data_IF_576260407109
#
_entry.id   IF_576260407109
#
_cell.length_a   1.000
_cell.length_b   1.000
_cell.length_c   1.000
_cell.angle_alpha   90.00
_cell.angle_beta   90.00
_cell.angle_gamma   90.00
#
_symmetry.space_group_name_H-M   'P 1'
#
loop_
_entity.id
_entity.type
_entity.pdbx_description
1 polymer ?
#
# COMPACT_ATOMS: atom_id res chain seq x y z
N UNK A 1 -25.55 10.68 -9.64
CA UNK A 1 -24.56 11.11 -9.48
C UNK A 1 -24.13 10.84 -8.31
N UNK A 2 -22.87 10.16 -8.26
CA UNK A 2 -22.17 9.67 -6.97
C UNK A 2 -21.31 11.18 -6.48
N UNK A 3 -21.85 11.09 -5.32
CA UNK A 3 -21.19 12.56 -4.51
C UNK A 3 -19.39 12.43 -4.07
N UNK A 4 -18.95 13.23 -4.20
CA UNK A 4 -17.20 13.06 -4.53
C UNK A 4 -17.42 12.33 -2.77
N UNK A 5 -16.52 11.30 -2.54
CA UNK A 5 -16.07 10.71 -1.56
C UNK A 5 -15.29 11.50 -0.42
N UNK A 6 -14.86 12.46 -1.02
CA UNK A 6 -13.67 13.47 0.02
C UNK A 6 -14.03 14.58 1.14
N UNK A 7 -15.29 15.22 0.73
CA UNK A 7 -15.95 16.68 1.25
C UNK A 7 -15.80 16.44 2.90
N UNK A 8 -15.75 14.91 3.34
CA UNK A 8 -15.49 15.05 4.92
C UNK A 8 -13.93 14.70 5.25
N UNK A 9 -13.29 13.85 4.22
CA UNK A 9 -12.36 13.56 4.66
C UNK A 9 -11.07 14.34 5.45
N UNK A 10 -11.03 16.01 4.73
CA UNK A 10 -10.14 16.90 4.71
C UNK A 10 -10.72 17.47 6.15
N UNK A 11 -11.76 17.33 6.67
CA UNK A 11 -12.61 17.64 7.86
C UNK A 11 -12.31 16.91 9.18
N UNK A 12 -11.60 15.78 9.11
CA UNK A 12 -10.74 14.64 9.84
C UNK A 12 -10.00 14.54 10.07
N UNK A 13 -8.82 15.11 9.73
CA UNK A 13 -7.22 15.10 9.37
C UNK A 13 -7.15 15.62 10.59
N UNK A 14 -5.68 14.76 11.50
CA UNK A 14 -5.35 15.18 12.68
C UNK A 14 -4.32 15.45 11.93
N UNK A 15 -3.46 16.42 13.30
CA UNK A 15 -2.54 17.23 13.33
C UNK A 15 -1.06 16.06 13.33
N UNK A 16 -0.28 16.12 13.01
CA UNK A 16 1.11 15.09 13.37
C UNK A 16 1.61 15.15 14.58
N UNK A 17 1.72 14.29 15.09
CA UNK A 17 2.01 12.89 14.88
C UNK A 17 1.00 11.91 15.31
N UNK A 18 1.17 11.12 14.37
CA UNK A 18 0.18 10.41 14.29
C UNK A 18 0.88 8.98 14.80
N UNK A 19 0.04 8.17 15.45
CA UNK A 19 0.10 6.66 16.29
C UNK A 19 -0.74 5.88 15.78
N UNK A 20 -0.24 4.41 15.19
CA UNK A 20 -0.51 2.95 14.51
C UNK A 20 -0.15 1.77 15.81
N UNK A 21 -1.37 1.19 16.19
CA UNK A 21 -1.18 0.32 16.80
C UNK A 21 -1.89 -1.28 16.32
N UNK A 22 -0.93 -1.98 16.46
CA UNK A 22 -1.13 -3.70 16.13
C UNK A 22 -0.72 -4.70 17.36
N UNK A 23 -1.30 -5.57 17.14
CA UNK A 23 -0.93 -6.92 17.99
C UNK A 23 -0.71 -8.21 17.39
N UNK A 24 0.45 -9.03 16.92
CA UNK A 24 0.49 -10.21 16.62
C UNK A 24 0.82 -11.07 17.79
N UNK A 25 -0.27 -11.83 17.40
CA UNK A 25 -0.33 -13.37 18.47
C UNK A 25 -0.30 -14.53 17.81
N UNK A 26 0.69 -15.29 18.22
CA UNK A 26 1.10 -16.73 18.14
C UNK A 26 1.27 -18.04 19.23
N UNK A 27 0.76 -18.93 18.61
CA UNK A 27 0.98 -20.17 19.94
C UNK A 27 1.72 -21.02 19.50
N UNK A 28 2.49 -21.69 20.47
CA UNK A 28 3.83 -22.30 19.83
C UNK A 28 3.28 -23.82 18.92
N UNK A 29 2.36 -24.22 19.31
CA UNK A 29 1.83 -25.51 18.88
C UNK A 29 0.82 -25.27 17.06
N UNK A 30 1.09 -23.97 16.92
CA UNK A 30 0.86 -23.79 15.60
C UNK A 30 1.56 -22.54 14.23
N UNK A 31 1.17 -22.82 12.99
CA UNK A 31 2.53 -21.88 12.43
C UNK A 31 1.90 -20.58 12.40
N UNK A 32 0.53 -20.17 12.19
CA UNK A 32 -0.08 -19.12 12.10
C UNK A 32 0.02 -18.30 13.65
N UNK A 33 0.00 -16.94 12.54
CA UNK A 33 -0.16 -15.75 13.67
C UNK A 33 -1.16 -14.70 13.36
N UNK A 34 -2.02 -14.47 14.57
CA UNK A 34 -3.00 -13.73 13.91
C UNK A 34 -2.73 -12.19 14.89
N UNK A 35 -2.86 -11.46 13.26
CA UNK A 35 -2.74 -9.59 13.38
C UNK A 35 -3.95 -9.14 13.86
N UNK A 36 -3.98 -8.56 14.57
CA UNK A 36 -5.11 -7.63 15.18
C UNK A 36 -5.14 -6.18 15.52
N UNK A 37 -5.64 -5.17 14.98
CA UNK A 37 -5.99 -3.80 15.57
C UNK A 37 -6.92 -3.22 15.54
N UNK A 38 -7.37 -2.23 16.20
CA UNK A 38 -8.76 -1.56 17.23
C UNK A 38 -9.52 -1.31 15.98
N UNK A 39 -10.46 -1.69 15.88
CA UNK A 39 -11.62 -1.63 15.30
C UNK A 39 -11.45 -2.24 13.15
N UNK A 40 -10.72 -2.87 13.72
CA UNK A 40 -10.21 -4.04 12.26
C UNK A 40 -10.63 -5.45 12.15
N UNK A 41 -10.91 -5.78 11.08
CA UNK A 41 -10.87 -7.26 10.99
C UNK A 41 -9.55 -7.58 10.95
N UNK A 42 -9.36 -8.81 12.12
CA UNK A 42 -8.19 -9.68 11.95
C UNK A 42 -7.59 -10.24 10.89
N UNK A 43 -6.10 -10.27 10.52
CA UNK A 43 -6.08 -11.06 9.87
C UNK A 43 -4.72 -12.46 10.17
N UNK A 44 -4.91 -13.30 8.94
CA UNK A 44 -4.18 -14.69 9.48
C UNK A 44 -2.98 -14.65 8.80
N UNK A 45 -1.69 -14.95 9.25
CA UNK A 45 -0.80 -15.06 8.63
C UNK A 45 -0.44 -16.19 8.90
N UNK A 46 1.19 -16.04 7.89
CA UNK A 46 2.00 -17.40 7.99
C UNK A 46 3.17 -17.17 7.09
N UNK A 47 4.38 -17.86 7.32
CA UNK A 47 5.06 -18.13 6.50
C UNK A 47 5.21 -18.22 4.93
N UNK A 48 5.96 -17.50 4.39
CA UNK A 48 5.51 -17.91 3.13
C UNK A 48 6.03 -18.81 2.55
N UNK A 49 5.89 -19.31 0.76
CA UNK A 49 6.22 -20.71 0.11
C UNK A 49 7.83 -20.43 0.32
N UNK A 50 8.75 -19.40 0.00
CA UNK A 50 10.07 -19.17 -0.37
C UNK A 50 10.38 -19.12 0.60
N UNK A 51 10.33 -19.40 2.00
CA UNK A 51 10.58 -19.85 3.09
C UNK A 51 9.98 -21.35 3.91
N UNK A 52 9.42 -21.78 3.15
CA UNK A 52 8.88 -23.14 3.03
C UNK A 52 7.66 -23.72 4.01
N UNK A 53 7.05 -22.34 4.03
CA UNK A 53 5.41 -22.30 4.84
C UNK A 53 4.78 -22.56 3.63
N UNK A 54 3.16 -22.76 4.40
CA UNK A 54 2.30 -23.49 3.10
C UNK A 54 1.85 -22.87 2.11
N UNK A 55 1.88 -21.12 2.44
CA UNK A 55 1.92 -19.87 1.19
C UNK A 55 0.21 -19.91 0.83
N UNK A 56 -0.45 -20.27 1.70
CA UNK A 56 -2.11 -20.15 1.89
C UNK A 56 -2.72 -19.03 2.49
N UNK A 57 -1.87 -18.09 3.48
CA UNK A 57 -1.96 -17.41 4.20
C UNK A 57 -1.09 -15.87 3.20
N UNK A 58 -1.65 -14.47 4.11
CA UNK A 58 -0.60 -13.50 3.67
C UNK A 58 0.19 -13.66 4.55
N UNK A 59 1.67 -13.20 4.28
CA UNK A 59 2.79 -13.16 4.87
C UNK A 59 3.23 -11.79 5.26
N UNK A 60 3.94 -11.72 6.44
CA UNK A 60 5.05 -10.19 6.29
C UNK A 60 5.19 -9.53 5.03
N UNK A 61 6.01 -10.47 4.08
CA UNK A 61 6.45 -9.92 2.97
C UNK A 61 5.60 -9.69 2.07
N UNK A 62 4.28 -10.24 2.11
CA UNK A 62 3.58 -9.60 1.19
C UNK A 62 2.53 -8.71 1.77
N UNK A 63 2.23 -8.70 3.07
CA UNK A 63 1.41 -7.53 3.61
C UNK A 63 2.31 -5.92 3.38
N UNK A 64 4.34 -6.20 3.02
CA UNK A 64 4.49 -4.82 2.95
C UNK A 64 4.63 -4.28 1.82
N UNK A 65 4.79 -5.38 0.57
CA UNK A 65 4.26 -4.96 -0.43
C UNK A 65 2.94 -4.06 -0.88
N UNK A 66 1.79 -5.24 -0.01
CA UNK A 66 0.86 -4.81 -0.24
C UNK A 66 0.21 -2.94 0.08
N UNK A 67 1.23 -2.89 1.44
CA UNK A 67 1.33 -1.64 1.85
C UNK A 67 1.87 -0.57 1.07
N UNK A 68 2.88 -0.85 0.59
CA UNK A 68 3.41 0.13 -0.80
C UNK A 68 2.61 0.42 -1.98
N UNK A 69 1.96 -0.59 -2.42
CA UNK A 69 0.88 -0.79 -3.91
C UNK A 69 -0.47 0.25 -3.16
N UNK A 70 -0.83 -0.14 -2.03
CA UNK A 70 -2.25 0.24 -1.16
C UNK A 70 -1.51 2.39 -1.04
N UNK A 71 -0.41 2.04 -0.18
CA UNK A 71 -0.17 3.48 -0.08
C UNK A 71 -0.28 4.35 -1.63
N UNK A 72 0.18 4.00 -2.43
CA UNK A 72 0.82 4.75 -3.66
C UNK A 72 -0.98 4.59 -4.15
N UNK A 73 -1.89 4.06 -4.04
CA UNK A 73 -3.26 4.21 -5.24
C UNK A 73 -3.80 5.22 -4.18
N UNK A 74 -3.90 5.06 -2.56
CA UNK A 74 -4.76 6.14 -1.92
C UNK A 74 -3.77 7.68 -1.85
N UNK A 75 -2.49 7.92 -2.38
CA UNK A 75 -1.78 8.91 -2.02
C UNK A 75 -2.68 9.65 -3.58
N UNK A 76 -2.23 8.79 -4.70
CA UNK A 76 -2.89 9.05 -6.18
C UNK A 76 -4.34 9.73 -5.67
N UNK A 77 -5.40 9.42 -5.07
CA UNK A 77 -7.04 9.36 -5.25
C UNK A 77 -6.61 10.65 -4.07
N UNK A 78 -6.26 11.04 -3.40
CA UNK A 78 -5.73 12.52 -2.55
C UNK A 78 -5.23 13.27 -2.99
N UNK A 79 -4.26 13.08 -4.09
CA UNK A 79 -3.66 14.39 -4.90
C UNK A 79 -4.77 14.27 -6.47
N UNK A 80 -5.46 13.60 -6.85
CA UNK A 80 -6.05 13.22 -8.51
C UNK A 80 -6.94 14.85 -7.99
N UNK A 81 -8.11 14.38 -6.74
CA UNK A 81 -8.95 15.61 -6.69
C UNK A 81 -8.77 16.38 -6.55
N UNK A 82 -8.03 17.59 -5.81
CA UNK A 82 -7.42 19.14 -5.76
C UNK A 82 -6.67 19.12 -7.36
N UNK A 83 -6.27 17.96 -7.92
CA UNK A 83 -5.49 18.55 -9.74
C UNK A 83 -6.46 18.01 -10.48
N UNK A 84 -7.63 18.24 -10.27
CA UNK A 84 -9.21 17.69 -11.14
C UNK A 84 -8.67 17.20 -12.08
N UNK A 85 -8.16 15.94 -11.53
CA UNK A 85 -8.10 14.47 -12.67
C UNK A 85 -8.96 13.36 -12.71
N UNK A 86 -9.83 13.39 -13.14
CA UNK A 86 -10.96 12.47 -13.72
C UNK A 86 -10.57 11.06 -13.99
N UNK A 87 -10.71 10.09 -12.88
CA UNK A 87 -10.55 8.57 -13.76
C UNK A 87 -11.62 7.45 -12.96
N UNK A 88 -11.59 6.62 -14.08
CA UNK A 88 -12.45 5.07 -13.76
C UNK A 88 -11.62 4.65 -12.85
N UNK A 89 -10.78 3.79 -12.99
CA UNK A 89 -9.93 2.53 -12.38
C UNK A 89 -8.60 3.19 -12.31
N UNK A 90 -8.11 2.18 -11.63
CA UNK A 90 -6.56 2.53 -11.38
C UNK A 90 -6.24 1.01 -10.75
N UNK A 91 -5.38 -0.01 -11.41
CA UNK A 91 -4.80 -1.09 -10.79
C UNK A 91 -3.18 -0.72 -10.63
N UNK A 92 -2.35 -1.16 -9.60
CA UNK A 92 -1.07 -0.86 -9.11
C UNK A 92 -1.19 -2.36 -8.82
N UNK A 93 0.51 -2.68 -9.03
CA UNK A 93 1.04 -4.12 -9.35
C UNK A 93 2.16 -4.29 -8.78
N UNK A 94 2.03 -4.37 -7.91
CA UNK A 94 3.53 -4.65 -6.82
C UNK A 94 4.30 -5.39 -6.62
N UNK A 95 5.38 -5.32 -7.28
CA UNK A 95 6.80 -6.67 -7.15
C UNK A 95 7.27 -6.20 -6.25
N UNK A 96 8.10 -6.87 -4.70
CA UNK A 96 9.07 -6.55 -4.16
C UNK A 96 10.14 -7.72 -4.05
N UNK A 97 11.44 -7.47 -4.47
CA UNK A 97 12.43 -8.41 -4.50
C UNK A 97 13.70 -8.44 -3.40
N UNK A 98 13.29 -9.43 -2.55
CA UNK A 98 13.78 -9.79 -1.42
C UNK A 98 15.55 -10.35 -1.76
N UNK A 99 16.18 -9.74 -0.78
CA UNK A 99 17.92 -10.00 -1.45
C UNK A 99 19.01 -10.57 -0.33
N UNK A 100 19.76 -10.99 -0.02
CA UNK A 100 20.53 -11.10 0.78
C UNK A 100 21.66 -10.06 0.49
N UNK A 101 21.79 -9.18 1.52
CA UNK A 101 22.71 -7.84 1.65
C UNK A 101 23.74 -8.32 2.33
N UNK A 102 25.27 -8.62 2.62
CA UNK A 102 26.10 -8.76 3.72
C UNK A 102 25.39 -9.58 4.66
N UNK A 103 24.82 -10.85 4.33
CA UNK A 103 24.01 -11.65 4.88
C UNK A 103 22.79 -11.41 5.61
N UNK A 104 22.50 -10.11 5.65
CA UNK A 104 20.88 -9.99 5.83
C UNK A 104 20.11 -10.24 4.84
N UNK A 105 19.06 -10.65 5.17
CA UNK A 105 17.85 -10.31 4.15
C UNK A 105 16.68 -9.77 4.20
N UNK A 106 16.67 -8.82 3.03
CA UNK A 106 16.02 -7.40 3.21
C UNK A 106 15.42 -6.99 1.67
N UNK A 107 14.61 -6.27 1.53
CA UNK A 107 13.87 -5.94 0.34
C UNK A 107 14.90 -4.92 -0.38
N UNK A 108 15.83 -5.05 -1.60
CA UNK A 108 16.45 -4.16 -1.77
C UNK A 108 16.12 -3.47 -3.58
N UNK A 109 14.25 -3.72 -4.16
CA UNK A 109 13.96 -3.07 -5.01
C UNK A 109 12.21 -3.70 -4.56
N UNK A 110 11.29 -2.28 -4.81
CA UNK A 110 9.86 -2.46 -5.03
C UNK A 110 9.69 -2.04 -6.56
N UNK A 111 8.98 -2.76 -7.22
CA UNK A 111 8.51 -2.35 -8.53
C UNK A 111 7.48 -2.20 -9.07
N UNK A 112 6.86 -0.91 -9.09
CA UNK A 112 5.06 -0.87 -9.28
C UNK A 112 5.35 -0.70 -10.97
N UNK A 113 3.88 -1.55 -11.35
CA UNK A 113 3.04 -0.82 -12.34
C UNK A 113 1.60 -0.31 -12.48
N UNK A 114 2.04 0.64 -12.66
CA UNK A 114 0.30 1.41 -12.84
C UNK A 114 -0.22 1.46 -13.98
N UNK A 115 -1.80 0.85 -14.06
CA UNK A 115 -2.37 0.89 -15.01
C UNK A 115 -4.00 2.20 -14.55
N UNK A 116 -3.91 2.93 -15.58
CA UNK A 116 -5.32 3.93 -15.29
C UNK A 116 -6.17 4.30 -16.31
N UNK A 117 -7.52 3.78 -15.76
CA UNK A 117 -8.28 4.48 -17.06
C UNK A 117 -8.87 5.24 -16.74
N UNK A 118 -9.03 6.60 -17.94
CA UNK A 118 -9.46 8.14 -17.32
C UNK A 118 -10.18 8.31 -18.71
N UNK A 119 -10.90 9.28 -18.67
CA UNK A 119 -11.44 9.86 -19.56
C UNK A 119 -11.15 10.03 -20.95
N UNK A 120 -11.38 10.48 -22.34
CA UNK A 120 -10.92 10.47 -23.68
C UNK A 120 -10.47 11.90 -23.57
N UNK A 121 -10.96 12.86 -23.15
CA UNK A 121 -10.19 14.13 -22.65
C UNK A 121 -10.00 14.35 -21.62
N UNK A 122 -9.30 13.62 -20.88
CA UNK A 122 -7.97 13.73 -19.70
C UNK A 122 -6.80 14.21 -20.54
N UNK A 123 -6.13 14.95 -20.21
CA UNK A 123 -4.65 15.41 -20.45
C UNK A 123 -3.96 14.27 -19.89
N UNK A 124 -3.15 13.23 -20.86
CA UNK A 124 -2.34 12.46 -20.42
C UNK A 124 -1.27 13.19 -19.50
N UNK A 125 -0.47 13.99 -20.33
CA UNK A 125 0.47 15.01 -19.42
C UNK A 125 0.33 15.18 -17.68
N UNK A 126 -1.31 15.60 -17.51
CA UNK A 126 -1.66 16.16 -16.59
C UNK A 126 -1.57 15.02 -15.59
N UNK A 127 -2.57 13.72 -16.19
CA UNK A 127 -2.36 12.35 -15.38
C UNK A 127 -1.13 12.04 -15.40
N UNK A 128 -0.01 12.03 -15.92
CA UNK A 128 1.44 11.56 -15.32
C UNK A 128 2.06 12.46 -14.27
N UNK A 129 1.88 14.04 -14.18
CA UNK A 129 2.56 14.89 -13.37
C UNK A 129 1.41 14.19 -11.74
N UNK A 130 0.69 13.58 -11.75
CA UNK A 130 -0.16 13.69 -10.64
C UNK A 130 -0.33 11.97 -10.11
N UNK A 131 0.21 11.25 -11.49
CA UNK A 131 0.81 9.70 -10.58
C UNK A 131 2.50 9.75 -10.28
N UNK A 132 3.54 11.12 -10.84
CA UNK A 132 4.54 11.21 -10.34
C UNK A 132 4.79 11.96 -8.75
N UNK A 133 3.74 12.55 -9.02
CA UNK A 133 3.43 13.24 -7.61
C UNK A 133 2.94 12.56 -6.62
N UNK A 134 2.33 11.25 -6.85
CA UNK A 134 2.02 10.01 -5.73
C UNK A 134 3.22 9.28 -5.36
N UNK A 135 4.06 9.33 -6.42
CA UNK A 135 5.03 8.33 -6.09
C UNK A 135 5.67 8.59 -4.79
N UNK A 136 6.05 10.28 -5.52
CA UNK A 136 7.01 11.10 -4.69
C UNK A 136 6.47 11.19 -3.32
N UNK A 137 4.78 11.51 -3.12
CA UNK A 137 4.30 11.10 -1.52
C UNK A 137 4.20 10.29 -0.74
N UNK A 138 4.50 8.80 -1.54
CA UNK A 138 3.96 7.58 -0.76
C UNK A 138 4.49 7.72 0.48
N UNK A 139 3.94 7.68 1.88
CA UNK A 139 4.60 7.42 2.98
C UNK A 139 5.17 6.24 3.18
N UNK A 140 4.49 5.48 2.61
CA UNK A 140 5.22 4.23 2.86
C UNK A 140 6.18 4.13 2.56
N UNK A 141 6.33 4.32 1.07
CA UNK A 141 7.87 4.28 0.42
C UNK A 141 8.88 5.06 1.12
N UNK A 142 8.32 6.28 1.34
CA UNK A 142 9.57 7.08 1.60
C UNK A 142 9.91 6.89 3.10
N UNK A 143 9.53 5.76 4.26
CA UNK A 143 10.17 5.23 4.87
C UNK A 143 10.72 3.73 4.45
N UNK A 144 10.92 3.31 3.68
CA UNK A 144 11.20 2.36 3.02
C UNK A 144 12.78 2.58 2.56
N UNK A 145 14.11 1.82 2.18
CA UNK A 145 15.14 2.20 1.63
C UNK A 145 15.44 1.18 0.21
N UNK A 146 14.28 0.24 0.17
CA UNK A 146 14.25 -0.42 -0.70
C UNK A 146 13.80 0.30 -2.21
#
# INVERSE_FOLDING_TARGET
>A
MLAPVFDDAERLMQDFPHHYHCVATANADQSQVHVASQGLADLTTDVPKEFGGPGDQWSPEALLVAAVADCFVLTFRAIAAPSRVVWHALDCDATGKLERINRTPQFTEIHLTVRISVPDDMEEEKVLRVLKKAEDSCLVTNSLTA
#
